data_IF_714183515117
#
_entry.id   IF_714183515117
#
_cell.length_a   1.000
_cell.length_b   1.000
_cell.length_c   1.000
_cell.angle_alpha   90.00
_cell.angle_beta   90.00
_cell.angle_gamma   90.00
#
_symmetry.space_group_name_H-M   'P 1'
#
loop_
_entity.id
_entity.type
_entity.pdbx_description
1 polymer ?
#
# COMPACT_ATOMS: atom_id res chain seq x y z
N UNK A 1 25.85 -7.70 -34.91
CA UNK A 1 26.22 -7.47 -33.95
C UNK A 1 26.46 -6.40 -33.03
N UNK A 2 25.68 -5.44 -33.01
CA UNK A 2 25.59 -5.14 -31.81
C UNK A 2 24.26 -4.48 -30.81
N UNK A 3 23.74 -4.98 -29.37
CA UNK A 3 22.69 -4.75 -29.33
C UNK A 3 22.16 -2.24 -29.25
N UNK A 4 20.70 -3.04 -29.51
CA UNK A 4 20.32 -1.30 -29.62
C UNK A 4 19.77 -1.15 -28.47
N UNK A 5 20.07 0.21 -27.71
CA UNK A 5 19.43 0.18 -26.29
C UNK A 5 18.29 0.78 -26.24
N UNK A 6 17.44 -0.12 -25.53
CA UNK A 6 15.76 0.15 -25.60
C UNK A 6 15.59 1.39 -24.31
N UNK A 7 15.71 2.38 -24.88
CA UNK A 7 15.33 3.15 -23.68
C UNK A 7 14.38 3.17 -22.47
N UNK A 8 15.00 3.15 -21.66
CA UNK A 8 14.23 3.74 -20.13
C UNK A 8 13.13 3.21 -19.89
N UNK A 9 13.05 1.80 -19.78
CA UNK A 9 12.06 1.04 -19.66
C UNK A 9 12.03 0.76 -17.57
N UNK A 10 11.28 1.46 -17.12
CA UNK A 10 11.75 0.89 -15.57
C UNK A 10 11.74 -0.85 -15.06
N UNK A 11 12.91 -1.00 -14.94
CA UNK A 11 13.15 -3.12 -14.84
C UNK A 11 11.83 -2.75 -13.96
N UNK A 12 11.28 -4.23 -13.72
CA UNK A 12 10.41 -4.51 -12.67
C UNK A 12 11.31 -5.10 -11.43
N UNK A 13 11.55 -4.28 -10.11
CA UNK A 13 12.07 -4.53 -8.78
C UNK A 13 11.36 -6.08 -8.32
N UNK A 14 12.45 -7.29 -8.88
CA UNK A 14 12.31 -8.24 -8.34
C UNK A 14 11.73 -8.00 -7.38
N UNK A 15 10.24 -8.30 -7.03
CA UNK A 15 9.72 -8.79 -5.36
C UNK A 15 10.32 -8.99 -4.19
N UNK A 16 10.39 -7.83 -3.65
CA UNK A 16 11.23 -7.86 -2.21
C UNK A 16 10.00 -9.64 -1.68
N UNK A 17 11.05 -10.31 -1.66
CA UNK A 17 9.88 -11.29 -0.32
C UNK A 17 10.50 -10.63 0.71
N UNK A 18 9.51 -9.46 1.52
CA UNK A 18 9.44 -8.94 2.84
C UNK A 18 9.77 -10.40 3.55
N UNK A 19 10.37 -10.36 4.11
CA UNK A 19 10.55 -11.73 5.21
C UNK A 19 9.05 -11.66 6.04
N UNK A 20 8.41 -13.06 5.98
CA UNK A 20 7.02 -12.92 6.56
C UNK A 20 7.50 -12.49 8.11
N UNK A 21 7.60 -11.62 8.69
CA UNK A 21 8.15 -10.91 9.63
C UNK A 21 6.91 -11.20 11.09
N UNK A 22 7.56 -12.25 11.69
CA UNK A 22 6.89 -12.45 12.89
C UNK A 22 5.25 -11.98 13.17
N UNK A 23 4.77 -12.59 12.66
CA UNK A 23 2.94 -12.18 12.91
C UNK A 23 3.02 -12.12 14.08
N UNK A 24 2.45 -11.07 14.90
CA UNK A 24 2.17 -11.10 15.82
C UNK A 24 0.93 -12.40 16.21
N UNK A 25 0.88 -13.05 17.10
CA UNK A 25 -0.43 -13.99 17.72
C UNK A 25 -1.23 -13.29 17.69
N UNK A 26 -1.97 -12.08 17.53
CA UNK A 26 -3.15 -11.64 17.47
C UNK A 26 -3.66 -12.26 16.71
N UNK A 27 -5.41 -12.61 17.20
CA UNK A 27 -6.56 -13.03 16.13
C UNK A 27 -6.50 -11.85 15.12
N UNK A 28 -6.88 -12.58 13.98
CA UNK A 28 -7.53 -12.05 12.68
C UNK A 28 -8.77 -11.23 13.35
N UNK A 29 -8.70 -9.81 13.08
CA UNK A 29 -9.73 -9.17 13.41
C UNK A 29 -10.44 -8.42 11.82
N UNK A 30 -11.82 -8.43 11.90
CA UNK A 30 -12.31 -7.87 10.75
C UNK A 30 -12.77 -6.95 10.90
N UNK A 31 -12.29 -6.14 9.79
CA UNK A 31 -12.40 -4.72 9.63
C UNK A 31 -13.18 -4.06 8.52
N UNK A 32 -13.37 -4.52 7.01
CA UNK A 32 -14.59 -4.05 6.50
C UNK A 32 -14.91 -5.37 5.33
N UNK A 33 -16.17 -4.97 4.65
CA UNK A 33 -15.81 -6.20 2.98
C UNK A 33 -15.57 -5.26 1.51
N UNK A 34 -15.07 -6.11 1.28
CA UNK A 34 -14.13 -6.06 -0.21
C UNK A 34 -14.56 -4.50 -0.83
N UNK A 35 -15.95 -4.72 -0.98
CA UNK A 35 -16.27 -3.81 -1.51
C UNK A 35 -16.76 -2.05 -0.75
N UNK A 36 -16.10 -2.35 0.44
CA UNK A 36 -16.39 -1.10 1.06
C UNK A 36 -15.35 -0.51 0.56
N UNK A 37 -14.00 -0.93 0.03
CA UNK A 37 -12.70 -0.33 -0.55
C UNK A 37 -13.01 -0.14 -1.56
N UNK A 38 -13.13 1.25 -2.46
CA UNK A 38 -13.37 1.24 -3.44
C UNK A 38 -12.27 0.78 -5.04
N UNK A 39 -12.52 0.76 -5.64
CA UNK A 39 -11.52 -0.71 -6.79
C UNK A 39 -10.42 -0.18 -7.32
N UNK A 40 -9.94 2.15 -7.12
CA UNK A 40 -8.94 2.84 -6.81
C UNK A 40 -9.39 3.82 -6.30
N UNK A 41 -9.16 3.23 -5.01
CA UNK A 41 -9.51 4.56 -3.68
C UNK A 41 -8.85 3.80 -2.80
N UNK A 42 -8.47 4.80 -1.43
CA UNK A 42 -8.52 3.74 -0.05
C UNK A 42 -9.02 4.48 0.59
N UNK A 43 -9.19 4.36 2.24
CA UNK A 43 -10.06 4.40 2.95
C UNK A 43 -9.22 4.43 4.09
N UNK A 44 -9.38 5.01 5.55
CA UNK A 44 -8.68 4.71 6.98
C UNK A 44 -10.09 3.69 7.69
N UNK A 45 -9.08 2.77 7.94
CA UNK A 45 -9.45 1.95 9.10
C UNK A 45 -8.72 1.61 10.04
N UNK A 46 -9.88 1.20 11.30
CA UNK A 46 -8.92 0.82 12.48
C UNK A 46 -8.43 -0.98 13.08
N UNK A 47 -7.66 -0.95 13.54
CA UNK A 47 -6.93 -2.69 13.64
C UNK A 47 -6.99 -2.51 15.28
N UNK A 48 -7.67 -2.89 16.29
CA UNK A 48 -7.87 -1.93 17.65
C UNK A 48 -7.44 -0.92 17.68
N UNK A 49 -6.85 -0.39 18.46
CA UNK A 49 -6.31 1.08 18.71
C UNK A 49 -5.27 1.54 17.48
N UNK A 50 -4.75 0.82 16.28
CA UNK A 50 -3.66 1.23 15.42
C UNK A 50 -4.91 1.27 14.26
N UNK A 51 -4.46 3.05 13.76
CA UNK A 51 -5.10 3.39 12.40
C UNK A 51 -4.43 2.92 11.44
N UNK A 52 -5.12 2.37 10.41
CA UNK A 52 -4.31 2.02 9.17
C UNK A 52 -5.17 2.50 7.78
N UNK A 53 -4.07 2.70 6.86
CA UNK A 53 -5.12 3.49 5.31
C UNK A 53 -5.02 1.47 4.69
N UNK A 54 -6.39 1.31 4.29
CA UNK A 54 -6.62 0.44 3.64
C UNK A 54 -6.68 0.70 1.90
N UNK A 55 -6.01 0.41 0.60
CA UNK A 55 -5.97 0.55 -0.73
C UNK A 55 -6.39 -0.57 -1.72
N UNK A 56 -7.20 -0.29 -2.22
CA UNK A 56 -7.90 -1.19 -3.08
C UNK A 56 -7.38 -0.93 -4.40
N UNK A 57 -6.60 -2.00 -5.81
CA UNK A 57 -6.01 -2.10 -6.86
C UNK A 57 -6.34 -2.94 -7.49
N UNK A 58 -7.95 -2.89 -8.16
CA UNK A 58 -8.30 -3.83 -8.62
C UNK A 58 -8.69 -5.26 -8.04
N UNK A 59 -8.56 -6.59 -7.86
CA UNK A 59 -8.83 -7.20 -6.88
C UNK A 59 -7.83 -7.42 -5.26
N UNK A 60 -6.60 -6.61 -5.33
CA UNK A 60 -5.89 -6.60 -4.54
C UNK A 60 -6.41 -5.32 -3.61
N UNK A 61 -5.99 -6.14 -2.15
CA UNK A 61 -6.06 -5.12 -1.14
C UNK A 61 -4.88 -4.86 -0.36
N UNK A 62 -4.09 -3.80 0.13
CA UNK A 62 -2.93 -3.37 0.36
C UNK A 62 -3.50 -2.48 2.08
N UNK A 63 -2.80 -2.76 2.71
CA UNK A 63 -2.92 -1.96 4.31
C UNK A 63 -1.98 -1.82 4.65
N UNK A 64 -1.75 -0.62 4.81
CA UNK A 64 -0.46 0.84 5.57
C UNK A 64 -1.15 1.12 6.58
N UNK A 65 0.31 1.32 7.25
CA UNK A 65 0.05 2.09 8.12
C UNK A 65 -0.26 3.87 7.89
N UNK A 66 -1.38 4.48 8.74
CA UNK A 66 -1.58 5.57 8.63
C UNK A 66 -0.26 6.65 9.29
N UNK A 67 0.38 6.66 9.12
CA UNK A 67 1.66 7.59 9.33
C UNK A 67 1.87 8.37 8.69
N UNK A 68 2.27 9.53 8.94
CA UNK A 68 2.79 10.88 8.38
C UNK A 68 4.65 10.48 8.15
N UNK A 69 5.23 10.29 7.10
CA UNK A 69 6.63 10.47 7.26
C UNK A 69 7.05 11.40 7.87
N UNK A 70 7.60 11.70 8.63
CA UNK A 70 8.42 12.85 9.71
C UNK A 70 9.14 13.75 8.88
N UNK A 71 9.30 13.54 7.85
CA UNK A 71 10.32 14.01 6.90
C UNK A 71 9.49 14.55 5.55
N UNK A 72 9.25 16.18 6.04
CA UNK A 72 9.01 17.26 5.11
C UNK A 72 7.78 17.10 4.31
N UNK A 73 6.38 17.81 4.24
CA UNK A 73 5.56 17.77 3.47
C UNK A 73 5.92 18.45 1.84
N UNK A 74 6.43 17.51 0.99
CA UNK A 74 6.18 18.27 -0.44
C UNK A 74 4.71 17.27 -0.80
N UNK A 75 3.40 17.57 -0.35
CA UNK A 75 2.60 17.53 0.16
C UNK A 75 2.25 18.31 -1.29
N UNK A 76 1.68 17.45 -2.72
CA UNK A 76 1.06 18.11 -3.59
C UNK A 76 -0.43 18.02 -2.86
N UNK A 77 -0.68 19.51 -2.52
CA UNK A 77 -2.53 20.07 -2.63
C UNK A 77 -3.45 19.67 -3.10
N UNK A 78 -3.88 18.35 -2.85
CA UNK A 78 -5.18 18.49 -3.56
C UNK A 78 -6.20 19.00 -2.78
N UNK A 79 -6.56 20.36 -3.85
CA UNK A 79 -7.98 21.04 -3.84
C UNK A 79 -8.74 20.22 -3.63
N UNK A 80 -9.74 20.98 -2.97
CA UNK A 80 -11.93 20.42 -2.90
C UNK A 80 -12.11 20.51 -4.65
#
# INVERSE_FOLDING_TARGET
>A
MQRRDLRGQPQPLLTETLPEGELPSRPWQAVCDLDAIPAQAGIGARLGERQIALFRFGERVYALDNREPAARPTCCRVGC
#
